data_IF_993796851446
#
_entry.id   IF_993796851446
#
_cell.length_a   1.000
_cell.length_b   1.000
_cell.length_c   1.000
_cell.angle_alpha   90.00
_cell.angle_beta   90.00
_cell.angle_gamma   90.00
#
_symmetry.space_group_name_H-M   'P 1'
#
loop_
_entity.id
_entity.type
_entity.pdbx_description
1 polymer ?
#
# COMPACT_ATOMS: atom_id res chain seq x y z
N UNK A 1 -17.10 -22.66 -13.57
CA UNK A 1 -16.31 -22.02 -12.82
C UNK A 1 -15.77 -20.69 -13.14
N UNK A 2 -14.63 -20.19 -14.20
CA UNK A 2 -14.91 -19.18 -14.19
C UNK A 2 -16.04 -18.28 -14.83
N UNK A 3 -16.73 -18.88 -16.09
CA UNK A 3 -17.76 -18.27 -16.82
C UNK A 3 -19.06 -18.05 -15.77
N UNK A 4 -18.59 -18.61 -14.97
CA UNK A 4 -20.79 -18.76 -14.27
C UNK A 4 -20.55 -17.40 -13.13
N UNK A 5 -18.84 -17.30 -12.48
CA UNK A 5 -18.79 -15.70 -11.80
C UNK A 5 -18.95 -14.63 -13.00
N UNK A 6 -18.54 -14.73 -14.36
CA UNK A 6 -18.40 -13.74 -15.35
C UNK A 6 -19.73 -13.17 -15.56
N UNK A 7 -20.28 -14.34 -15.49
CA UNK A 7 -21.89 -13.73 -16.23
C UNK A 7 -22.72 -13.34 -14.71
N UNK A 8 -22.50 -13.80 -13.26
CA UNK A 8 -23.30 -13.00 -12.74
C UNK A 8 -22.35 -11.81 -12.39
N UNK A 9 -21.32 -11.09 -12.42
CA UNK A 9 -21.10 -10.11 -12.13
C UNK A 9 -21.85 -9.08 -13.43
N UNK A 10 -21.32 -9.37 -14.55
CA UNK A 10 -22.26 -8.93 -15.42
C UNK A 10 -23.99 -8.49 -15.20
N UNK A 11 -24.05 -9.51 -15.05
CA UNK A 11 -25.61 -9.50 -14.64
C UNK A 11 -25.89 -8.41 -13.39
N UNK A 12 -25.25 -8.41 -12.57
CA UNK A 12 -25.46 -7.64 -11.47
C UNK A 12 -24.87 -6.19 -11.84
N UNK A 13 -23.90 -5.76 -12.73
CA UNK A 13 -23.76 -5.04 -12.98
C UNK A 13 -24.98 -3.93 -14.20
N UNK A 14 -25.06 -4.45 -15.35
CA UNK A 14 -26.55 -4.01 -16.27
C UNK A 14 -27.63 -3.75 -15.37
N UNK A 15 -27.98 -4.10 -14.12
CA UNK A 15 -28.70 -3.96 -13.13
C UNK A 15 -28.97 -2.50 -13.10
N UNK A 16 -27.67 -2.20 -12.37
CA UNK A 16 -27.75 -1.14 -11.41
C UNK A 16 -26.71 -0.11 -11.98
N UNK A 17 -26.38 0.08 -13.19
CA UNK A 17 -26.20 0.99 -14.90
C UNK A 17 -25.01 1.81 -14.38
N UNK A 18 -25.01 1.97 -13.35
CA UNK A 18 -23.36 2.77 -12.96
C UNK A 18 -22.18 1.70 -12.22
N UNK A 19 -21.01 2.42 -12.87
CA UNK A 19 -19.77 1.50 -12.23
C UNK A 19 -18.57 2.27 -12.26
N UNK A 20 -17.48 2.29 -11.10
CA UNK A 20 -16.51 2.54 -11.55
C UNK A 20 -15.25 1.67 -11.98
N UNK A 21 -14.04 1.79 -12.00
CA UNK A 21 -12.93 1.15 -12.47
C UNK A 21 -11.88 1.13 -11.91
N UNK A 22 -10.99 0.39 -11.37
CA UNK A 22 -9.73 0.41 -11.22
C UNK A 22 -8.63 -0.68 -11.89
N UNK A 23 -8.10 0.04 -12.98
CA UNK A 23 -7.13 -0.06 -13.75
C UNK A 23 -5.57 -0.06 -13.25
N UNK A 24 -4.87 -1.59 -13.55
CA UNK A 24 -3.90 -1.68 -13.22
C UNK A 24 -3.16 -2.29 -13.54
N UNK A 25 -1.54 -1.95 -14.74
CA UNK A 25 -1.07 -2.65 -15.25
C UNK A 25 0.26 -3.27 -14.61
N UNK A 26 0.05 -4.72 -14.72
CA UNK A 26 1.58 -5.83 -13.63
C UNK A 26 2.23 -6.08 -14.84
N UNK A 27 3.36 -7.05 -14.49
CA UNK A 27 4.70 -7.80 -15.32
C UNK A 27 3.99 -9.07 -14.97
N UNK A 28 3.47 -10.46 -15.55
CA UNK A 28 3.68 -11.80 -15.49
C UNK A 28 4.85 -12.48 -15.08
N UNK A 29 5.17 -13.33 -14.91
CA UNK A 29 6.05 -14.23 -14.50
C UNK A 29 6.58 -14.92 -16.23
N UNK A 30 6.12 -14.91 -17.06
CA UNK A 30 6.61 -15.00 -18.57
C UNK A 30 6.83 -13.24 -19.09
N UNK A 31 7.10 -12.15 -18.25
CA UNK A 31 7.24 -11.05 -18.49
C UNK A 31 6.03 -10.32 -19.74
N UNK A 32 5.53 -10.51 -19.33
CA UNK A 32 4.34 -10.16 -20.46
C UNK A 32 3.29 -9.13 -19.27
N UNK A 33 3.45 -7.93 -20.18
CA UNK A 33 2.26 -7.16 -19.31
C UNK A 33 0.45 -7.38 -19.14
N UNK A 34 -0.06 -7.56 -18.01
CA UNK A 34 -1.33 -8.02 -17.79
C UNK A 34 -2.41 -6.41 -17.21
N UNK A 35 -3.34 -6.51 -18.11
CA UNK A 35 -3.68 -5.64 -17.54
C UNK A 35 -4.76 -5.88 -16.95
N UNK A 36 -5.03 -5.58 -15.46
CA UNK A 36 -5.90 -5.66 -14.51
C UNK A 36 -6.86 -4.90 -14.22
N UNK A 37 -7.99 -5.12 -14.10
CA UNK A 37 -8.87 -4.40 -13.90
C UNK A 37 -10.14 -4.65 -12.57
N UNK A 38 -10.98 -3.81 -12.13
CA UNK A 38 -11.62 -3.89 -11.11
C UNK A 38 -12.42 -3.41 -11.60
N UNK A 39 -13.63 -4.03 -10.88
CA UNK A 39 -15.48 -3.24 -11.03
C UNK A 39 -15.34 -3.13 -9.78
N UNK A 40 -16.12 -1.39 -9.28
CA UNK A 40 -17.15 -1.42 -7.98
C UNK A 40 -18.55 -0.48 -8.42
N UNK A 41 -19.40 -1.38 -8.16
CA UNK A 41 -20.71 -0.77 -8.28
C UNK A 41 -21.64 -0.76 -6.84
N UNK A 42 -22.89 -0.50 -7.26
CA UNK A 42 -23.87 -0.39 -5.68
C UNK A 42 -24.80 -1.68 -6.13
N UNK A 43 -24.83 -2.52 -5.16
CA UNK A 43 -25.67 -3.87 -5.24
C UNK A 43 -26.63 -3.53 -4.16
N UNK A 44 -27.76 -3.39 -3.93
CA UNK A 44 -28.69 -3.20 -2.87
C UNK A 44 -28.10 -3.05 -1.57
N UNK A 45 -27.85 -1.26 -1.73
CA UNK A 45 -27.18 -0.66 -0.86
C UNK A 45 -25.61 -0.82 -0.50
N UNK A 46 -25.33 -1.94 -0.39
CA UNK A 46 -24.18 -2.64 -0.34
C UNK A 46 -22.82 -1.65 -1.56
N UNK A 47 -21.86 -1.66 -1.40
CA UNK A 47 -20.76 -1.64 -2.21
C UNK A 47 -19.79 -2.85 -2.99
N UNK A 48 -20.59 -3.03 -4.22
CA UNK A 48 -19.53 -4.80 -4.10
C UNK A 48 -18.46 -4.13 -5.13
N UNK A 49 -17.13 -4.98 -4.95
CA UNK A 49 -16.07 -4.94 -5.54
C UNK A 49 -15.57 -5.95 -6.16
N UNK A 50 -15.31 -5.99 -7.52
CA UNK A 50 -14.67 -7.70 -8.22
C UNK A 50 -13.93 -7.31 -8.88
N UNK A 51 -13.16 -8.76 -9.59
CA UNK A 51 -12.29 -8.69 -10.29
C UNK A 51 -12.89 -8.72 -11.88
N UNK A 52 -13.15 -7.40 -12.44
CA UNK A 52 -13.67 -7.72 -13.96
C UNK A 52 -12.72 -8.32 -14.71
N UNK A 53 -11.81 -8.20 -15.58
CA UNK A 53 -11.01 -8.86 -16.10
C UNK A 53 -9.25 -8.87 -15.97
N UNK A 54 -8.96 -10.25 -16.01
CA UNK A 54 -7.13 -9.76 -16.65
C UNK A 54 -7.23 -9.87 -17.83
N UNK A 55 -5.92 -9.17 -18.45
CA UNK A 55 -6.14 -9.26 -20.26
C UNK A 55 -4.95 -8.96 -20.60
N UNK A 56 -3.86 -9.29 -21.36
CA UNK A 56 -2.35 -9.81 -22.02
C UNK A 56 -2.35 -7.87 -22.80
N UNK A 57 -1.81 -6.96 -22.45
CA UNK A 57 -1.78 -5.78 -23.37
C UNK A 57 -0.55 -6.33 -24.32
N UNK A 58 -0.41 -5.52 -25.53
CA UNK A 58 0.05 -5.18 -26.43
C UNK A 58 1.73 -5.04 -26.38
N UNK A 59 2.86 -5.27 -26.74
CA UNK A 59 3.87 -4.73 -26.45
C UNK A 59 4.39 -3.88 -26.50
N UNK A 60 3.44 -2.57 -26.74
CA UNK A 60 3.18 -1.54 -26.69
C UNK A 60 3.21 -0.27 -25.67
N UNK A 61 3.62 0.07 -24.99
CA UNK A 61 3.55 0.89 -23.69
C UNK A 61 2.54 2.20 -24.01
N UNK A 62 0.90 2.32 -24.97
CA UNK A 62 0.63 3.50 -24.86
C UNK A 62 -1.38 3.42 -23.90
N UNK A 63 -1.26 4.88 -23.76
CA UNK A 63 -2.92 4.93 -23.10
C UNK A 63 -3.93 4.22 -24.33
N UNK A 64 -3.52 4.47 -25.33
CA UNK A 64 -4.81 3.81 -26.43
C UNK A 64 -4.91 2.18 -26.40
N UNK A 65 -3.40 1.24 -26.46
CA UNK A 65 -3.92 -0.20 -26.19
C UNK A 65 -4.19 -0.81 -24.85
N UNK A 66 -4.31 -0.06 -23.98
CA UNK A 66 -5.33 0.00 -22.47
C UNK A 66 -6.29 0.33 -23.24
N UNK A 67 -6.75 1.35 -23.44
CA UNK A 67 -7.98 1.72 -23.96
C UNK A 67 -9.04 0.62 -24.88
N UNK A 68 -8.32 0.22 -25.83
CA UNK A 68 -8.77 -0.70 -26.83
C UNK A 68 -8.97 -1.64 -26.73
N UNK A 69 -8.25 -2.18 -25.26
CA UNK A 69 -8.24 -3.68 -24.91
C UNK A 69 -9.65 -3.83 -23.82
N UNK A 70 -9.55 -2.81 -23.20
CA UNK A 70 -10.92 -2.51 -22.08
C UNK A 70 -12.27 -2.44 -22.61
N UNK A 71 -12.27 -1.51 -23.78
CA UNK A 71 -13.26 -1.20 -24.47
C UNK A 71 -13.70 -2.13 -25.37
N UNK A 72 -12.67 -2.94 -26.15
CA UNK A 72 -13.30 -4.41 -26.44
C UNK A 72 -13.98 -5.25 -25.11
N UNK A 73 -13.47 -5.35 -24.02
CA UNK A 73 -14.16 -6.07 -23.33
C UNK A 73 -15.07 -5.51 -22.64
N UNK A 74 -15.32 -4.28 -22.75
CA UNK A 74 -16.70 -3.93 -21.56
C UNK A 74 -17.76 -3.81 -23.33
N UNK A 75 -17.90 -3.69 -24.11
CA UNK A 75 -18.66 -3.58 -25.62
C UNK A 75 -18.83 -5.30 -25.23
N UNK A 76 -18.37 -6.42 -25.53
CA UNK A 76 -18.21 -7.70 -24.94
C UNK A 76 -19.03 -8.43 -23.19
N UNK A 77 -19.20 -7.35 -22.32
CA UNK A 77 -19.36 -7.81 -21.46
C UNK A 77 -21.19 -6.67 -21.81
N UNK A 78 -21.39 -5.76 -22.17
CA UNK A 78 -22.99 -4.90 -22.83
C UNK A 78 -22.22 -3.69 -22.28
N UNK A 79 -21.33 -3.32 -21.67
CA UNK A 79 -21.02 -2.13 -20.70
C UNK A 79 -21.18 -1.22 -21.14
N UNK A 80 -21.28 0.21 -21.04
CA UNK A 80 -21.06 1.44 -21.56
C UNK A 80 -19.87 2.66 -20.80
N UNK A 81 -19.19 3.00 -21.70
CA UNK A 81 -18.67 4.16 -21.06
C UNK A 81 -19.17 5.40 -20.43
N UNK A 82 -20.56 5.66 -20.82
CA UNK A 82 -21.50 6.61 -20.24
C UNK A 82 -21.90 6.22 -19.22
N UNK A 83 -21.67 5.27 -18.47
CA UNK A 83 -22.15 4.40 -17.62
C UNK A 83 -21.55 3.97 -16.18
N UNK A 84 -19.93 4.65 -16.83
CA UNK A 84 -18.68 4.60 -15.81
C UNK A 84 -18.54 5.68 -15.32
N UNK A 85 -18.81 6.25 -14.48
CA UNK A 85 -18.75 7.03 -13.35
C UNK A 85 -16.81 7.61 -13.35
N UNK A 86 -16.32 6.58 -13.02
CA UNK A 86 -15.40 6.88 -12.18
C UNK A 86 -14.08 5.62 -12.88
N UNK A 87 -12.47 6.40 -12.97
CA UNK A 87 -11.48 5.48 -12.73
C UNK A 87 -10.50 6.09 -12.14
N UNK A 88 -9.96 4.58 -11.60
CA UNK A 88 -8.73 4.78 -10.33
C UNK A 88 -7.37 3.99 -11.26
N UNK A 89 -6.40 4.92 -11.61
CA UNK A 89 -5.51 4.41 -11.93
C UNK A 89 -3.89 4.74 -10.64
N UNK A 90 -3.10 3.52 -10.81
CA UNK A 90 -1.14 4.19 -10.34
C UNK A 90 -0.43 4.88 -10.74
N UNK A 91 -1.44 6.48 -11.46
CA UNK A 91 -0.77 7.02 -11.84
C UNK A 91 0.45 7.44 -12.99
N UNK A 92 0.55 6.18 -13.42
CA UNK A 92 1.42 5.97 -14.60
C UNK A 92 1.59 6.86 -15.75
N UNK A 93 2.40 7.56 -16.38
CA UNK A 93 2.18 8.29 -17.39
C UNK A 93 1.51 7.30 -18.72
N UNK A 94 1.57 6.28 -18.84
CA UNK A 94 0.70 5.86 -19.97
C UNK A 94 -0.71 6.03 -19.35
N UNK A 95 -1.69 6.06 -18.28
CA UNK A 95 -2.62 5.84 -17.74
C UNK A 95 -2.82 7.41 -17.87
N UNK A 96 -2.12 8.19 -17.02
CA UNK A 96 -2.59 9.92 -16.62
C UNK A 96 -2.04 11.17 -18.16
N UNK A 97 -0.86 10.76 -18.82
CA UNK A 97 -1.05 11.81 -19.56
C UNK A 97 -1.77 12.39 -20.96
N UNK A 98 -1.96 13.72 -20.32
CA UNK A 98 -2.06 14.66 -20.90
C UNK A 98 -2.96 14.98 -22.30
N UNK A 99 -2.35 14.50 -23.20
CA UNK A 99 -2.51 14.58 -24.61
C UNK A 99 -2.65 12.95 -25.27
N UNK A 100 -2.53 11.97 -24.38
CA UNK A 100 -2.29 10.24 -25.13
C UNK A 100 -2.48 8.96 -23.88
N UNK A 101 -3.36 9.74 -22.68
CA UNK A 101 -3.10 9.02 -21.44
C UNK A 101 -4.46 8.24 -21.79
N UNK A 102 -4.30 7.08 -21.11
CA UNK A 102 -6.06 5.91 -21.01
C UNK A 102 -7.40 6.49 -20.62
N UNK A 103 -6.58 7.54 -19.56
CA UNK A 103 -8.02 8.38 -19.11
C UNK A 103 -8.47 9.35 -19.82
N UNK A 104 -7.42 10.02 -20.27
CA UNK A 104 -8.06 11.43 -20.68
C UNK A 104 -9.01 10.74 -22.56
N UNK A 105 -8.46 9.41 -22.62
CA UNK A 105 -9.14 8.36 -24.07
C UNK A 105 -10.89 8.30 -23.76
N UNK A 106 -10.88 7.85 -22.11
CA UNK A 106 -11.91 7.33 -21.79
C UNK A 106 -12.79 8.51 -21.61
N UNK A 107 -12.43 9.90 -20.88
CA UNK A 107 -12.91 10.65 -21.04
C UNK A 107 -13.51 11.13 -21.86
N UNK A 108 -12.76 10.69 -23.01
CA UNK A 108 -13.39 11.80 -24.58
C UNK A 108 -15.06 10.54 -24.52
N UNK A 109 -15.05 9.83 -24.42
CA UNK A 109 -16.18 8.81 -24.14
C UNK A 109 -17.44 9.06 -23.24
N UNK A 110 -16.99 9.95 -22.05
CA UNK A 110 -17.72 10.38 -21.34
C UNK A 110 -17.12 11.43 -20.18
N UNK A 111 -17.33 12.87 -20.65
CA UNK A 111 -16.57 13.55 -20.05
C UNK A 111 -17.00 14.03 -18.32
N UNK A 112 -18.01 13.05 -17.33
CA UNK A 112 -18.14 13.01 -16.43
C UNK A 112 -16.94 12.02 -15.74
N UNK A 113 -16.33 11.58 -16.40
CA UNK A 113 -15.60 10.45 -15.63
C UNK A 113 -14.76 11.14 -14.77
N UNK A 114 -14.54 10.97 -13.44
CA UNK A 114 -13.65 11.46 -12.60
C UNK A 114 -12.65 10.59 -12.67
N UNK A 115 -11.66 10.55 -12.77
CA UNK A 115 -10.51 10.27 -12.14
C UNK A 115 -9.72 10.39 -10.89
N UNK A 116 -9.67 9.48 -10.72
CA UNK A 116 -8.46 9.40 -9.07
C UNK A 116 -7.51 8.63 -9.17
N UNK A 117 -6.25 9.11 -8.31
CA UNK A 117 -4.87 8.33 -7.96
C UNK A 117 -5.32 7.40 -7.52
N UNK A 118 -4.75 5.93 -7.52
CA UNK A 118 -4.57 4.80 -6.63
C UNK A 118 -4.27 5.30 -4.98
N UNK A 119 -5.29 4.63 -4.27
CA UNK A 119 -4.28 5.59 -2.86
C UNK A 119 -3.76 4.25 -2.10
N UNK A 120 -3.31 3.37 -2.26
CA UNK A 120 -2.23 2.94 -2.13
C UNK A 120 -1.51 3.02 -2.96
N UNK A 121 -1.16 3.65 -4.13
CA UNK A 121 -0.31 3.82 -4.48
C UNK A 121 0.40 4.97 -4.35
N UNK A 122 -0.57 6.29 -3.52
CA UNK A 122 -0.01 7.29 -2.96
C UNK A 122 0.68 7.05 -1.34
N UNK A 123 0.04 6.16 -0.88
CA UNK A 123 0.43 5.93 0.44
C UNK A 123 1.85 4.96 0.46
N UNK A 124 2.14 4.15 -0.42
CA UNK A 124 3.11 3.71 -0.73
C UNK A 124 4.37 4.99 -1.58
N UNK A 125 4.34 5.90 -2.00
CA UNK A 125 4.88 7.11 -2.49
C UNK A 125 5.08 7.81 -0.93
N UNK A 126 3.88 7.80 -0.18
CA UNK A 126 4.69 8.44 0.83
C UNK A 126 6.16 7.53 2.03
N UNK A 127 4.98 6.25 1.88
CA UNK A 127 5.58 5.86 2.86
C UNK A 127 7.45 5.56 2.48
N UNK A 128 8.11 5.37 0.88
CA UNK A 128 9.38 5.43 0.14
C UNK A 128 10.08 6.90 0.72
N UNK A 129 9.53 7.62 1.13
CA UNK A 129 10.12 9.19 1.83
C UNK A 129 10.84 9.18 3.22
N UNK A 130 11.78 8.20 3.40
CA UNK A 130 12.63 8.02 4.11
C UNK A 130 14.42 8.99 4.14
N UNK A 131 14.54 9.80 5.20
CA UNK A 131 16.21 10.14 5.01
C UNK A 131 16.56 9.36 5.59
N UNK A 132 18.18 9.34 4.93
CA UNK A 132 19.27 8.56 4.79
C UNK A 132 19.95 7.25 5.68
N UNK A 133 19.47 7.93 6.65
CA UNK A 133 19.44 6.96 8.12
C UNK A 133 18.45 5.90 8.83
N UNK A 134 17.08 6.53 8.34
CA UNK A 134 15.96 5.31 7.88
C UNK A 134 16.06 4.45 7.46
N UNK A 135 16.25 5.12 5.83
CA UNK A 135 16.62 4.02 4.66
C UNK A 135 17.75 3.05 5.08
N UNK A 136 18.14 3.43 5.87
CA UNK A 136 19.72 2.52 5.35
C UNK A 136 19.11 1.52 6.96
N UNK A 137 18.64 1.27 7.95
CA UNK A 137 18.07 0.63 9.09
C UNK A 137 16.86 -0.02 8.07
N UNK A 138 16.11 0.34 7.48
CA UNK A 138 15.04 -0.48 6.94
C UNK A 138 15.62 -1.49 5.49
N UNK A 139 17.01 -0.93 4.89
CA UNK A 139 17.56 -2.17 3.83
C UNK A 139 18.43 -2.93 4.48
N UNK A 140 18.83 -2.65 5.69
CA UNK A 140 19.56 -3.93 6.64
C UNK A 140 18.27 -4.56 6.90
N UNK A 141 16.84 -4.53 6.96
CA UNK A 141 15.89 -5.21 7.35
C UNK A 141 15.47 -6.04 6.33
N UNK A 142 15.29 -5.39 5.13
CA UNK A 142 15.40 -6.17 3.57
C UNK A 142 16.67 -6.80 3.79
N UNK A 143 17.90 -6.86 3.87
CA UNK A 143 18.75 -7.87 3.65
C UNK A 143 18.59 -8.84 4.60
N UNK A 144 18.21 -8.77 5.59
CA UNK A 144 17.88 -10.00 6.54
C UNK A 144 16.59 -10.75 6.08
N UNK A 145 15.70 -10.08 5.64
CA UNK A 145 14.31 -10.81 5.28
C UNK A 145 14.62 -11.47 3.98
N UNK A 146 15.41 -10.91 3.13
CA UNK A 146 16.11 -11.69 1.92
C UNK A 146 17.10 -13.13 2.30
N UNK A 147 17.79 -13.13 3.64
CA UNK A 147 18.43 -13.94 3.96
C UNK A 147 17.38 -15.42 4.34
N UNK A 148 16.50 -15.12 5.12
CA UNK A 148 15.46 -15.93 5.57
C UNK A 148 14.62 -16.34 4.10
N UNK A 149 14.54 -15.64 2.91
CA UNK A 149 13.57 -15.81 2.02
C UNK A 149 14.18 -16.58 0.95
N UNK A 150 15.01 -16.89 0.58
CA UNK A 150 16.26 -17.63 -0.24
C UNK A 150 16.80 -19.21 0.73
N UNK A 151 16.27 -18.93 2.10
CA UNK A 151 16.34 -20.14 2.95
C UNK A 151 15.45 -20.99 3.69
N UNK A 152 15.17 -21.68 2.83
CA UNK A 152 13.84 -23.01 3.88
C UNK A 152 14.10 -23.39 5.18
N UNK A 153 15.62 -23.88 4.92
CA UNK A 153 15.97 -24.59 6.20
C UNK A 153 16.29 -23.29 7.94
N UNK A 154 16.87 -22.21 7.10
CA UNK A 154 16.98 -21.65 8.19
C UNK A 154 15.59 -20.71 8.86
N UNK A 155 14.83 -20.37 7.79
CA UNK A 155 13.44 -20.08 8.25
C UNK A 155 12.94 -20.95 9.26
N UNK A 156 13.05 -22.25 9.23
CA UNK A 156 12.49 -23.72 9.92
C UNK A 156 13.22 -23.99 11.04
N UNK A 157 14.63 -23.33 11.67
CA UNK A 157 15.60 -23.04 12.17
C UNK A 157 15.31 -22.20 13.37
N UNK A 158 15.34 -20.60 12.88
CA UNK A 158 14.76 -19.87 13.61
C UNK A 158 13.45 -19.84 14.11
N UNK A 159 12.40 -20.53 13.60
CA UNK A 159 10.91 -20.59 14.16
C UNK A 159 11.31 -21.63 15.46
N UNK A 160 12.08 -22.69 15.04
CA UNK A 160 12.23 -23.53 16.60
C UNK A 160 13.09 -22.68 17.40
N UNK A 161 13.80 -22.21 17.09
CA UNK A 161 14.58 -20.82 18.10
C UNK A 161 13.61 -19.69 18.89
N UNK A 162 12.49 -19.24 18.04
CA UNK A 162 11.40 -18.97 18.70
C UNK A 162 10.66 -19.57 19.81
N UNK A 163 10.30 -20.66 19.47
CA UNK A 163 9.43 -21.39 20.24
C UNK A 163 10.58 -21.92 21.96
N UNK A 164 11.79 -21.76 21.27
CA UNK A 164 12.53 -22.59 22.79
C UNK A 164 13.01 -21.14 23.35
N UNK A 165 12.81 -20.17 22.85
CA UNK A 165 12.61 -18.69 23.52
C UNK A 165 11.47 -18.16 24.45
N UNK A 166 9.99 -18.86 23.92
CA UNK A 166 9.28 -18.44 24.34
C UNK A 166 8.35 -17.59 23.97
N UNK A 167 8.36 -17.46 22.73
CA UNK A 167 8.13 -16.16 21.56
C UNK A 167 6.33 -16.21 21.60
N UNK A 168 5.87 -15.45 21.63
CA UNK A 168 4.38 -15.12 21.16
C UNK A 168 4.09 -15.87 19.76
N UNK A 169 4.95 -15.65 19.00
CA UNK A 169 4.98 -16.31 17.47
C UNK A 169 6.00 -16.84 17.20
N UNK A 170 5.94 -17.89 15.81
CA UNK A 170 7.28 -18.30 15.50
C UNK A 170 7.67 -18.28 13.88
N UNK A 171 7.26 -17.22 13.70
CA UNK A 171 7.18 -16.81 12.18
C UNK A 171 7.47 -15.58 11.68
N UNK A 172 8.43 -15.22 11.29
CA UNK A 172 8.62 -14.08 10.00
C UNK A 172 7.68 -13.43 9.36
N UNK A 173 7.42 -12.29 8.95
CA UNK A 173 6.22 -12.13 8.04
C UNK A 173 7.56 -11.53 6.97
N UNK A 174 7.34 -12.38 5.55
CA UNK A 174 8.72 -12.15 4.33
C UNK A 174 8.02 -10.96 3.69
N UNK A 175 8.83 -9.79 3.43
CA UNK A 175 8.66 -8.95 2.44
C UNK A 175 8.64 -9.22 0.98
N UNK A 176 7.56 -9.39 0.53
CA UNK A 176 7.43 -9.22 -0.69
C UNK A 176 7.38 -7.83 -1.11
N UNK A 177 8.09 -7.91 -2.38
CA UNK A 177 8.53 -6.68 -3.15
C UNK A 177 7.18 -5.91 -3.81
N UNK A 178 6.00 -6.60 -3.94
CA UNK A 178 4.92 -6.33 -4.66
C UNK A 178 4.04 -5.87 -3.66
N UNK A 179 4.06 -5.93 -2.65
CA UNK A 179 3.35 -5.39 -1.74
C UNK A 179 3.66 -4.63 0.06
N UNK A 180 3.91 -3.67 -0.76
CA UNK A 180 4.06 -2.17 0.42
C UNK A 180 3.21 -1.96 1.58
N UNK A 181 2.29 -3.05 1.11
CA UNK A 181 0.88 -2.96 2.37
C UNK A 181 1.42 -3.98 3.23
N UNK A 182 2.11 -4.19 3.43
CA UNK A 182 3.04 -5.51 4.79
C UNK A 182 3.72 -4.84 5.16
N UNK A 183 4.74 -3.44 5.24
CA UNK A 183 5.34 -3.38 5.72
C UNK A 183 5.13 -2.92 7.28
N UNK A 184 4.16 -2.37 7.51
CA UNK A 184 3.40 -1.79 8.95
C UNK A 184 4.21 -3.40 9.35
N UNK A 185 3.13 -4.10 9.07
CA UNK A 185 2.73 -5.57 9.82
C UNK A 185 4.19 -6.18 10.05
N UNK A 186 5.14 -6.30 9.17
CA UNK A 186 6.43 -6.56 8.80
C UNK A 186 7.56 -5.88 10.00
N UNK A 187 7.56 -4.63 9.59
CA UNK A 187 8.46 -4.06 10.63
C UNK A 187 7.98 -4.10 12.10
N UNK A 188 6.66 -4.17 12.73
CA UNK A 188 6.28 -4.73 13.74
C UNK A 188 6.69 -5.98 14.52
N UNK A 189 6.41 -6.95 13.11
CA UNK A 189 6.98 -8.55 14.07
C UNK A 189 8.17 -8.11 13.65
N UNK A 190 9.30 -7.64 12.65
CA UNK A 190 10.64 -8.07 12.94
C UNK A 190 11.04 -7.36 13.94
N UNK A 191 10.66 -5.73 14.90
CA UNK A 191 10.69 -5.62 16.16
C UNK A 191 10.49 -6.33 17.23
N UNK A 192 9.87 -6.88 17.40
CA UNK A 192 8.80 -8.07 18.68
C UNK A 192 10.14 -9.34 18.03
N UNK A 193 10.67 -9.49 16.96
CA UNK A 193 11.63 -10.71 17.04
C UNK A 193 13.29 -10.18 17.23
N UNK A 194 13.44 -9.21 17.37
CA UNK A 194 14.85 -8.63 17.81
C UNK A 194 15.75 -9.52 18.21
N UNK A 195 15.08 -9.74 19.43
CA UNK A 195 15.72 -10.54 20.08
C UNK A 195 16.31 -12.26 19.78
N UNK A 196 15.25 -12.78 19.42
CA UNK A 196 15.47 -14.06 18.74
C UNK A 196 16.63 -14.15 17.44
N UNK A 197 16.24 -12.87 16.95
CA UNK A 197 17.13 -12.89 15.61
C UNK A 197 18.64 -12.40 16.46
N UNK A 198 18.81 -11.64 17.36
CA UNK A 198 20.14 -11.35 17.52
C UNK A 198 20.85 -12.74 18.06
N UNK A 199 19.88 -13.51 19.25
CA UNK A 199 20.73 -14.87 18.52
C UNK A 199 20.72 -15.56 17.96
N UNK A 200 20.04 -15.89 16.95
CA UNK A 200 19.83 -16.63 15.48
C UNK A 200 21.72 -16.28 14.83
N UNK A 201 21.26 -14.92 14.70
CA UNK A 201 22.54 -13.82 14.22
C UNK A 201 24.05 -14.44 14.81
N UNK A 202 24.01 -14.50 16.21
CA UNK A 202 25.21 -14.89 16.60
C UNK A 202 25.84 -16.23 16.63
N UNK A 203 24.86 -17.36 16.46
CA UNK A 203 24.87 -19.07 16.22
C UNK A 203 25.13 -18.86 14.97
N UNK A 204 24.73 -18.40 13.98
CA UNK A 204 25.11 -18.01 12.50
C UNK A 204 26.62 -17.44 12.13
N UNK A 205 26.93 -16.97 13.04
CA UNK A 205 28.02 -16.01 13.03
C UNK A 205 27.87 -14.65 11.77
N UNK A 206 26.37 -14.23 11.55
CA UNK A 206 26.25 -13.22 10.87
C UNK A 206 26.43 -11.91 11.06
N UNK A 207 27.71 -11.94 11.15
CA UNK A 207 28.58 -10.21 12.11
C UNK A 207 27.95 -8.98 11.91
N UNK A 208 27.90 -8.62 10.36
CA UNK A 208 26.93 -7.49 10.01
C UNK A 208 25.79 -6.95 10.44
N UNK A 209 24.55 -8.22 10.92
CA UNK A 209 23.50 -8.67 11.33
C UNK A 209 23.58 -8.08 12.48
N UNK A 210 24.45 -8.92 13.52
CA UNK A 210 24.72 -9.43 15.40
C UNK A 210 25.06 -7.31 15.33
N UNK A 211 25.78 -7.03 14.51
CA UNK A 211 26.14 -5.19 14.91
C UNK A 211 25.22 -4.31 14.98
N UNK A 212 24.32 -4.79 13.91
CA UNK A 212 23.11 -3.74 13.76
C UNK A 212 22.31 -3.80 14.87
N UNK A 213 21.72 -5.77 14.89
CA UNK A 213 20.87 -5.77 15.90
C UNK A 213 21.53 -5.48 17.74
N UNK A 214 22.46 -5.42 18.03
CA UNK A 214 23.45 -4.99 18.92
C UNK A 214 23.24 -3.41 19.47
N UNK A 215 23.12 -2.65 18.33
CA UNK A 215 23.40 -1.46 18.23
C UNK A 215 22.56 -0.94 18.65
N UNK A 216 21.73 0.17 19.45
CA UNK A 216 20.59 0.54 20.22
C UNK A 216 20.21 1.81 19.51
N UNK A 217 21.46 2.55 18.89
CA UNK A 217 20.40 3.27 18.32
C UNK A 217 20.44 3.02 16.81
N UNK A 218 20.79 1.84 16.01
CA UNK A 218 20.08 0.96 15.30
C UNK A 218 18.58 0.73 15.72
N UNK A 219 18.39 0.14 16.57
CA UNK A 219 16.89 -0.54 17.17
C UNK A 219 16.36 0.36 17.35
N UNK A 220 16.32 2.13 18.18
CA UNK A 220 15.68 3.17 17.78
C UNK A 220 15.05 3.64 16.64
N UNK A 221 15.88 3.81 15.14
CA UNK A 221 15.57 3.73 14.17
C UNK A 221 14.12 2.94 14.08
N UNK A 222 14.83 1.45 14.47
CA UNK A 222 13.65 0.18 13.38
C UNK A 222 12.47 0.28 14.56
N UNK A 223 12.57 0.80 15.79
CA UNK A 223 11.25 0.71 16.90
C UNK A 223 10.48 1.70 16.19
N UNK A 224 10.92 3.23 15.49
CA UNK A 224 10.93 4.00 15.28
C UNK A 224 9.86 3.95 13.55
N UNK A 225 10.52 3.11 12.94
CA UNK A 225 10.35 2.55 11.37
C UNK A 225 8.97 1.55 11.58
N UNK A 226 8.94 0.46 12.89
CA UNK A 226 7.92 -0.27 13.24
C UNK A 226 7.15 0.59 13.54
N UNK A 227 6.45 1.62 14.28
CA UNK A 227 5.63 3.01 14.58
C UNK A 227 4.38 3.27 13.86
N UNK A 228 5.96 4.03 12.72
CA UNK A 228 5.55 4.76 12.05
C UNK A 228 4.53 4.10 10.72
N UNK A 229 5.50 2.60 10.36
CA UNK A 229 4.47 1.98 9.25
C UNK A 229 3.55 1.67 9.46
N UNK A 230 3.17 1.02 10.83
CA UNK A 230 2.01 0.52 11.61
C UNK A 230 1.36 1.91 11.27
N UNK A 231 1.14 3.03 11.85
CA UNK A 231 0.07 3.90 11.23
C UNK A 231 -0.08 4.45 10.20
N UNK A 232 0.67 4.35 8.99
CA UNK A 232 0.52 4.40 7.71
C UNK A 232 -0.77 3.40 7.10
N UNK A 233 -0.34 1.63 7.76
CA UNK A 233 -0.85 1.22 7.61
C UNK A 233 -2.36 1.06 7.89
N UNK A 234 -2.84 1.74 8.95
CA UNK A 234 -4.44 2.06 9.53
C UNK A 234 -4.79 2.70 8.64
N UNK A 235 -4.39 3.74 7.64
CA UNK A 235 -4.95 4.45 6.67
C UNK A 235 -5.55 3.47 5.70
N UNK A 236 -5.35 2.23 5.49
CA UNK A 236 -6.02 1.31 4.49
C UNK A 236 -7.04 0.52 5.52
N UNK A 237 -8.32 0.55 4.57
CA UNK A 237 -9.56 -0.47 5.01
C UNK A 237 -9.79 -1.37 4.33
N UNK A 238 -10.52 -2.14 4.59
CA UNK A 238 -12.01 -2.68 4.12
C UNK A 238 -13.28 -1.67 3.69
N UNK A 239 -13.39 -1.61 2.09
CA UNK A 239 -15.17 -0.99 2.27
C UNK A 239 -14.55 0.88 2.22
N UNK A 240 -13.32 1.00 1.65
CA UNK A 240 -13.20 2.23 2.29
C UNK A 240 -13.58 3.07 0.66
N UNK A 241 -13.91 4.57 1.30
CA UNK A 241 -14.18 5.30 0.06
C UNK A 241 -13.35 7.02 0.22
N UNK A 242 -13.82 7.49 -0.59
CA UNK A 242 -12.77 8.82 -0.41
C UNK A 242 -13.03 9.70 1.10
N UNK A 243 -14.46 9.86 1.38
CA UNK A 243 -14.10 10.29 2.54
C UNK A 243 -14.01 9.97 4.01
N UNK A 244 -14.22 8.62 4.17
CA UNK A 244 -13.64 7.92 4.70
C UNK A 244 -11.68 7.84 4.94
N UNK A 245 -11.03 7.77 3.42
CA UNK A 245 -9.51 7.91 3.22
C UNK A 245 -9.41 9.37 3.86
N UNK A 246 -10.19 10.24 3.36
CA UNK A 246 -9.70 11.66 3.91
C UNK A 246 -9.55 12.00 5.30
N UNK A 247 -10.73 11.13 5.94
CA UNK A 247 -11.12 11.48 7.23
C UNK A 247 -9.84 10.78 8.25
N UNK A 248 -9.25 9.88 7.80
CA UNK A 248 -8.06 8.80 8.08
C UNK A 248 -6.85 9.65 8.00
N UNK A 249 -6.35 11.00 6.56
CA UNK A 249 -5.48 11.28 6.15
C UNK A 249 -5.39 12.75 7.08
N UNK A 250 -7.04 12.95 7.37
CA UNK A 250 -6.96 14.15 8.04
C UNK A 250 -6.43 14.24 9.81
N UNK A 251 -6.60 12.98 9.89
CA UNK A 251 -6.56 12.47 11.40
C UNK A 251 -4.94 11.89 11.39
N UNK A 252 -4.59 11.80 10.58
CA UNK A 252 -3.09 11.03 10.65
C UNK A 252 -2.26 12.42 10.71
N UNK A 253 -2.50 13.65 9.89
CA UNK A 253 -1.98 14.78 9.89
C UNK A 253 -1.84 15.55 10.89
N UNK A 254 -3.09 15.72 11.75
CA UNK A 254 -3.37 16.08 13.26
C UNK A 254 -2.24 14.93 14.10
N UNK A 255 -2.63 13.75 14.31
CA UNK A 255 -1.42 13.35 14.81
C UNK A 255 0.08 13.41 14.91
N UNK A 256 0.70 13.56 13.43
CA UNK A 256 1.87 14.01 13.27
C UNK A 256 2.23 15.35 13.88
N UNK A 257 1.00 16.10 13.90
CA UNK A 257 1.48 17.78 14.02
C UNK A 257 1.65 17.78 15.93
N UNK A 258 0.68 16.85 16.67
CA UNK A 258 0.53 16.66 17.83
C UNK A 258 2.32 15.73 18.52
N UNK A 259 2.79 14.38 17.77
CA UNK A 259 4.06 14.36 17.39
C UNK A 259 5.20 15.21 17.83
N UNK A 260 5.58 16.07 16.95
CA UNK A 260 6.25 16.61 16.48
C UNK A 260 6.23 17.79 18.00
N UNK A 261 4.73 18.10 18.38
CA UNK A 261 5.26 19.05 19.43
C UNK A 261 5.71 18.50 20.71
N UNK A 262 5.01 17.24 21.18
CA UNK A 262 5.33 16.57 22.20
C UNK A 262 6.75 16.18 22.26
N UNK A 263 6.94 15.81 20.88
CA UNK A 263 8.89 15.30 20.81
C UNK A 263 9.53 16.35 21.29
N UNK A 264 9.80 17.73 20.73
CA UNK A 264 10.13 18.74 20.88
C UNK A 264 9.96 19.53 22.68
N UNK A 265 8.77 18.48 23.05
CA UNK A 265 8.64 18.85 24.87
C UNK A 265 9.30 17.96 25.05
N UNK A 266 10.58 16.96 24.87
CA UNK A 266 10.79 15.47 25.70
C UNK A 266 9.91 14.53 26.21
N UNK A 267 8.10 14.66 25.32
CA UNK A 267 7.30 13.52 25.73
C UNK A 267 7.10 12.79 24.74
N UNK A 268 7.77 11.54 25.31
CA UNK A 268 7.77 10.52 23.82
C UNK A 268 6.85 8.95 24.03
N UNK A 269 5.88 9.32 25.00
CA UNK A 269 4.93 8.51 25.52
C UNK A 269 4.39 7.84 24.06
N UNK A 270 4.12 8.49 23.03
CA UNK A 270 3.84 7.59 21.92
C UNK A 270 4.42 6.74 21.00
N UNK A 271 5.37 6.52 21.37
CA UNK A 271 6.79 5.96 20.77
C UNK A 271 6.97 5.20 22.11
N UNK A 272 6.53 4.23 22.55
CA UNK A 272 7.30 3.71 23.91
C UNK A 272 8.43 2.47 23.86
N UNK A 273 8.55 2.21 22.32
CA UNK A 273 9.61 1.25 22.01
C UNK A 273 10.96 1.72 21.45
N UNK A 274 10.87 3.62 21.21
CA UNK A 274 12.07 4.61 21.19
C UNK A 274 12.14 4.74 22.24
N UNK A 275 11.70 5.28 23.53
CA UNK A 275 11.73 5.58 24.58
C UNK A 275 12.28 4.76 25.24
N UNK A 276 12.05 3.34 25.44
CA UNK A 276 12.50 2.42 26.46
C UNK A 276 14.43 2.18 25.76
N UNK A 277 14.75 2.19 24.58
CA UNK A 277 15.91 3.03 23.97
C UNK A 277 16.97 3.79 24.63
N UNK A 278 16.23 4.94 24.85
CA UNK A 278 17.14 6.55 25.85
C UNK A 278 18.27 6.91 24.72
N UNK A 279 17.99 6.64 23.45
CA UNK A 279 18.90 6.93 22.43
C UNK A 279 18.50 8.47 21.79
N UNK A 280 19.20 9.57 22.85
CA UNK A 280 18.74 11.06 22.08
C UNK A 280 19.55 11.22 20.63
N UNK A 281 20.12 10.88 20.40
CA UNK A 281 20.79 10.63 18.78
C UNK A 281 19.76 10.92 17.69
N UNK A 282 18.60 9.42 18.12
CA UNK A 282 17.17 9.60 17.41
C UNK A 282 16.41 10.48 16.95
N UNK A 283 16.32 11.74 18.10
CA UNK A 283 15.03 12.66 18.40
C UNK A 283 15.22 13.80 16.88
N UNK A 284 16.25 14.14 17.04
CA UNK A 284 16.17 15.28 15.60
C UNK A 284 16.31 14.60 14.17
N UNK A 285 16.76 12.97 14.22
CA UNK A 285 16.40 12.27 12.93
C UNK A 285 14.53 12.23 13.12
N UNK A 286 13.75 12.18 13.94
CA UNK A 286 12.83 11.59 14.12
C UNK A 286 11.69 12.88 13.69
N UNK A 287 12.32 13.64 14.62
CA UNK A 287 11.45 15.25 14.23
C UNK A 287 11.52 15.50 12.42
N UNK A 288 13.33 15.58 12.22
CA UNK A 288 12.97 15.82 10.88
C UNK A 288 12.12 15.04 9.89
N UNK A 289 11.88 14.06 9.95
CA UNK A 289 11.13 12.71 9.28
C UNK A 289 10.07 13.04 9.33
N UNK A 290 9.26 13.24 10.48
CA UNK A 290 7.81 13.56 10.84
C UNK A 290 7.54 14.94 10.30
N UNK A 291 8.02 15.70 10.24
CA UNK A 291 7.90 17.20 9.62
C UNK A 291 8.36 17.07 7.78
N UNK A 292 9.02 16.22 7.56
CA UNK A 292 8.98 16.08 5.50
C UNK A 292 7.86 15.12 5.71
N UNK A 293 7.49 14.15 6.56
CA UNK A 293 5.90 13.29 6.20
C UNK A 293 5.20 14.07 5.89
N UNK A 294 4.79 14.62 6.92
CA UNK A 294 3.54 15.88 7.04
C UNK A 294 3.52 16.49 5.69
N UNK A 295 4.94 17.58 5.16
CA UNK A 295 4.47 17.98 3.86
C UNK A 295 4.28 17.03 3.16
N UNK A 296 4.48 15.87 2.76
CA UNK A 296 4.38 14.93 1.42
C UNK A 296 2.89 14.10 1.60
N UNK A 297 2.11 14.11 2.80
CA UNK A 297 1.01 13.63 2.71
C UNK A 297 0.12 15.41 2.55
N UNK A 298 0.79 16.40 3.18
CA UNK A 298 -0.08 17.23 2.49
C UNK A 298 -0.06 17.69 0.81
N UNK A 299 1.13 17.67 0.56
CA UNK A 299 1.31 17.66 -1.06
C UNK A 299 0.66 16.29 -2.14
N UNK A 300 0.72 15.09 -1.33
CA UNK A 300 0.50 13.50 -2.18
C UNK A 300 -1.08 13.78 -1.94
N UNK A 301 -1.76 14.11 -1.08
CA UNK A 301 -3.40 14.31 -0.59
C UNK A 301 -4.25 15.41 -0.87
N UNK A 302 -3.55 16.92 -1.27
CA UNK A 302 -4.01 17.82 -1.48
C UNK A 302 -5.30 17.78 -2.20
N UNK A 303 -5.18 17.09 -3.40
CA UNK A 303 -6.97 16.97 -4.07
C UNK A 303 -7.84 16.20 -3.20
N UNK A 304 -7.51 15.60 -2.79
CA UNK A 304 -8.16 14.88 -1.45
C UNK A 304 -9.19 15.47 -0.42
N UNK A 305 -7.75 16.86 0.01
CA UNK A 305 -7.98 17.59 1.08
C UNK A 305 -9.09 18.59 0.61
N UNK A 306 -9.32 19.00 -0.51
CA UNK A 306 -9.96 19.88 -1.08
C UNK A 306 -11.54 20.09 -1.64
N UNK A 307 -11.48 18.82 -1.80
CA UNK A 307 -13.38 18.50 -2.82
C UNK A 307 -13.97 18.21 -1.95
N UNK A 308 -14.85 19.32 -1.24
CA UNK A 308 -16.36 18.62 -0.71
C UNK A 308 -17.28 18.28 -1.44
N UNK A 309 -16.98 16.56 -2.03
CA UNK A 309 -17.50 16.02 -3.19
C UNK A 309 -19.31 15.79 -1.98
N UNK A 310 -20.10 16.16 -2.45
CA UNK A 310 -21.54 16.34 -1.79
C UNK A 310 -22.31 15.21 -3.13
N UNK A 311 -22.85 14.04 -2.69
CA UNK A 311 -23.47 12.94 -3.64
C UNK A 311 -22.90 11.84 -3.46
N UNK A 312 -24.07 10.82 -4.71
CA UNK A 312 -23.83 9.17 -4.38
C UNK A 312 -23.15 8.93 -4.80
N UNK A 313 -22.28 9.65 -5.76
CA UNK A 313 -20.95 9.84 -6.61
C UNK A 313 -19.37 9.72 -5.42
N UNK A 314 -19.98 10.02 -4.10
CA UNK A 314 -18.75 9.71 -3.15
C UNK A 314 -18.43 8.26 -2.68
N UNK A 315 -19.20 7.75 -2.74
CA UNK A 315 -19.24 5.72 -2.57
C UNK A 315 -18.32 4.79 -3.44
N UNK A 316 -18.22 5.10 -4.40
CA UNK A 316 -17.90 4.32 -5.41
C UNK A 316 -16.17 4.94 -5.96
N UNK A 317 -16.04 5.85 -4.83
CA UNK A 317 -14.90 6.47 -5.24
C UNK A 317 -13.12 6.81 -4.73
N UNK A 318 -13.28 5.29 -4.23
CA UNK A 318 -11.69 4.90 -3.88
C UNK A 318 -11.34 3.10 -3.75
N UNK A 319 -10.72 2.69 -4.79
CA UNK A 319 -10.86 1.62 -4.75
C UNK A 319 -9.37 1.12 -3.66
N UNK A 320 -9.48 0.54 -3.10
CA UNK A 320 -8.66 0.05 -1.69
C UNK A 320 -7.85 -1.10 -1.81
N UNK A 321 -8.76 -2.31 -2.88
CA UNK A 321 -8.31 -3.87 -2.31
C UNK A 321 -6.95 -3.97 -3.58
N UNK A 322 -5.68 -4.58 -2.62
CA UNK A 322 -5.04 -5.31 -2.60
C UNK A 322 -4.56 -6.16 -1.88
N UNK A 323 -5.48 -6.70 -0.85
CA UNK A 323 -5.75 -7.94 -0.10
C UNK A 323 -6.41 -9.00 -0.31
N UNK A 324 -5.71 -9.84 0.15
CA UNK A 324 -6.29 -11.55 0.26
C UNK A 324 -7.42 -12.37 -1.10
N UNK A 325 -5.97 -12.67 -1.79
CA UNK A 325 -6.59 -13.53 -2.37
C UNK A 325 -5.04 -14.41 -2.72
N UNK A 326 -5.11 -15.16 -1.36
CA UNK A 326 -3.97 -16.34 -1.25
C UNK A 326 -4.10 -16.68 0.21
N UNK A 327 -4.09 -17.51 0.96
CA UNK A 327 -4.30 -18.26 2.22
C UNK A 327 -2.66 -18.83 1.76
#
# INVERSE_FOLDING_TARGET
>A
MSGDIECNIKSKILKHKLFALQVDESTDITGKSQLLVFVRFINDEAIVEDVLCCKELPETRKGQDVFDVLNSYLEYCGLNWKNCVGICTDGVPVMTRCLKGFVLIAQKQNPNIIHTHCFIHREALVAKNLGPELKSALDIVVKIDNYFKIRPLKCRQFAKLCVGMEADRSTLIQLTEIRWLSRGKVMSRFYEFREELLTFCLQENLKDFVECLSDDHWCSKLAYLANIFHELSLMQGRNENILSSTDKINAFQKKLTIWEKRIAAGNWEMFPSVLKRNCQETELLILNHLHTLLKILTNIFHQYLLTSMTGLETHLWNLSHLKNSSH
#
